data_IF_089051377286
#
_entry.id   IF_089051377286
#
_cell.length_a   1.000
_cell.length_b   1.000
_cell.length_c   1.000
_cell.angle_alpha   90.00
_cell.angle_beta   90.00
_cell.angle_gamma   90.00
#
_symmetry.space_group_name_H-M   'P 1'
#
loop_
_entity.id
_entity.type
_entity.pdbx_description
1 polymer ?
#
# COMPACT_ATOMS: atom_id res chain seq x y z
N UNK A 1 -23.57 -25.87 -5.89
CA UNK A 1 -24.33 -25.07 -5.34
C UNK A 1 -25.21 -24.00 -6.02
N UNK A 2 -26.11 -23.35 -5.55
CA UNK A 2 -26.81 -22.53 -6.31
C UNK A 2 -26.28 -20.89 -6.27
N UNK A 3 -26.60 -20.22 -7.19
CA UNK A 3 -25.73 -19.10 -7.37
C UNK A 3 -23.95 -18.77 -7.22
N UNK A 4 -23.28 -19.65 -7.73
CA UNK A 4 -22.19 -19.67 -7.97
C UNK A 4 -21.62 -18.61 -8.96
N UNK A 5 -22.33 -18.28 -9.43
CA UNK A 5 -21.99 -16.96 -10.64
C UNK A 5 -22.40 -15.59 -10.02
N UNK A 6 -22.92 -15.59 -8.73
CA UNK A 6 -23.15 -14.77 -7.90
C UNK A 6 -21.92 -13.88 -6.70
N UNK A 7 -20.69 -15.01 -6.37
CA UNK A 7 -19.95 -14.76 -5.80
C UNK A 7 -18.64 -14.63 -6.01
N UNK A 8 -18.04 -13.14 -5.50
CA UNK A 8 -17.15 -12.94 -5.77
C UNK A 8 -15.52 -13.33 -4.80
N UNK A 9 -14.74 -13.72 -4.64
CA UNK A 9 -13.92 -13.78 -3.54
C UNK A 9 -12.41 -13.22 -4.10
N UNK A 10 -12.36 -11.91 -3.28
CA UNK A 10 -11.25 -11.03 -3.06
C UNK A 10 -9.79 -11.43 -2.22
N UNK A 11 -9.04 -12.30 -2.64
CA UNK A 11 -7.85 -12.52 -1.70
C UNK A 11 -6.84 -11.74 -1.73
N UNK A 12 -6.64 -10.78 -1.01
CA UNK A 12 -5.33 -9.49 -0.48
C UNK A 12 -4.16 -10.62 -0.26
N UNK A 13 -2.56 -10.26 -0.54
CA UNK A 13 -1.45 -11.12 -0.49
C UNK A 13 -1.10 -12.70 -0.32
N UNK A 14 -1.55 -13.03 -1.61
CA UNK A 14 -1.20 -14.28 -1.80
C UNK A 14 0.08 -14.49 -1.36
N UNK A 15 1.45 -13.97 -1.54
CA UNK A 15 2.75 -14.07 -1.63
C UNK A 15 3.18 -14.28 0.49
N UNK A 16 2.21 -13.90 0.82
CA UNK A 16 1.87 -14.13 2.46
C UNK A 16 1.95 -15.42 3.08
N UNK A 17 0.68 -16.13 2.50
CA UNK A 17 0.54 -17.44 2.70
C UNK A 17 1.31 -18.68 1.79
N UNK A 18 2.45 -18.15 1.09
CA UNK A 18 2.36 -19.50 0.04
C UNK A 18 3.49 -20.28 0.94
N UNK A 19 3.97 -20.47 2.02
CA UNK A 19 4.86 -21.02 2.74
C UNK A 19 3.82 -21.86 3.57
N UNK A 20 2.78 -20.93 4.04
CA UNK A 20 1.48 -22.25 4.91
C UNK A 20 0.65 -22.67 3.95
N UNK A 21 0.83 -22.73 2.52
CA UNK A 21 0.22 -23.76 1.60
C UNK A 21 0.23 -25.26 1.69
N UNK A 22 0.72 -25.78 2.81
CA UNK A 22 0.85 -27.13 3.39
C UNK A 22 -0.09 -27.46 4.65
N UNK A 23 -0.89 -26.31 5.01
CA UNK A 23 -1.69 -26.80 6.16
C UNK A 23 -2.75 -27.46 5.51
N UNK A 24 -3.57 -28.31 5.98
CA UNK A 24 -4.46 -28.76 5.59
C UNK A 24 -5.78 -27.79 4.88
N UNK A 25 -6.15 -27.03 5.55
CA UNK A 25 -7.34 -26.16 5.70
C UNK A 25 -7.25 -25.56 4.50
N UNK A 26 -5.65 -24.54 4.84
CA UNK A 26 -5.82 -23.99 3.19
C UNK A 26 -5.67 -24.83 2.41
N UNK A 27 -4.47 -25.97 1.86
CA UNK A 27 -4.65 -26.79 0.95
C UNK A 27 -6.44 -27.14 0.22
N UNK A 28 -7.36 -27.29 1.44
CA UNK A 28 -8.37 -27.81 0.98
C UNK A 28 -9.10 -26.58 0.52
N UNK A 29 -9.02 -24.87 1.14
CA UNK A 29 -9.37 -24.31 0.93
C UNK A 29 -9.18 -23.94 -0.61
N UNK A 30 -8.09 -24.18 -0.63
CA UNK A 30 -7.30 -23.80 -2.54
C UNK A 30 -8.01 -24.82 -3.27
N UNK A 31 -7.81 -25.97 -3.23
CA UNK A 31 -8.36 -26.87 -4.14
C UNK A 31 -10.22 -26.92 -4.20
N UNK A 32 -10.78 -26.29 -3.34
CA UNK A 32 -12.24 -26.09 -3.51
C UNK A 32 -12.52 -25.15 -4.15
N UNK A 33 -11.42 -23.33 -4.57
CA UNK A 33 -11.64 -22.43 -4.88
C UNK A 33 -11.25 -22.50 -6.43
N UNK A 34 -10.15 -23.38 -6.59
CA UNK A 34 -9.39 -23.36 -7.73
C UNK A 34 -9.78 -24.97 -8.83
N UNK A 35 -10.13 -25.66 -8.07
CA UNK A 35 -10.55 -26.93 -8.82
C UNK A 35 -12.17 -26.45 -9.74
N UNK A 36 -11.48 -26.36 -10.74
CA UNK A 36 -12.69 -26.62 -12.16
C UNK A 36 -13.87 -27.06 -12.45
N UNK A 37 -14.49 -27.93 -11.63
CA UNK A 37 -15.56 -29.34 -11.19
C UNK A 37 -16.72 -28.32 -11.42
N UNK A 38 -17.66 -28.64 -10.16
CA UNK A 38 -18.72 -27.86 -9.65
C UNK A 38 -18.61 -26.70 -9.05
N UNK A 39 -17.96 -25.88 -9.24
CA UNK A 39 -17.67 -24.74 -8.65
C UNK A 39 -16.61 -23.68 -9.01
N UNK A 40 -17.28 -22.18 -9.54
CA UNK A 40 -16.59 -21.53 -10.11
C UNK A 40 -16.73 -20.56 -10.33
N UNK A 41 -16.47 -19.50 -8.79
CA UNK A 41 -16.42 -18.33 -8.46
C UNK A 41 -16.14 -17.37 -9.34
N UNK A 42 -16.54 -16.23 -9.20
CA UNK A 42 -15.23 -15.37 -9.86
C UNK A 42 -14.25 -14.83 -8.23
N UNK A 43 -12.96 -15.17 -8.45
CA UNK A 43 -11.52 -14.48 -8.00
C UNK A 43 -10.84 -13.45 -8.51
N UNK A 44 -10.64 -12.59 -7.70
CA UNK A 44 -9.44 -11.48 -7.82
C UNK A 44 -8.77 -11.30 -6.52
N UNK A 45 -7.21 -12.17 -6.92
CA UNK A 45 -6.45 -12.49 -6.21
C UNK A 45 -5.08 -11.24 -6.16
N UNK A 46 -4.42 -10.79 -5.30
CA UNK A 46 -3.45 -9.83 -4.93
C UNK A 46 -2.40 -10.95 -4.71
N UNK A 47 -0.64 -10.34 -5.28
CA UNK A 47 0.40 -10.50 -4.95
C UNK A 47 1.36 -9.49 -5.54
N UNK A 48 2.50 -9.79 -4.43
CA UNK A 48 3.38 -8.80 -5.01
C UNK A 48 4.09 -10.06 -6.31
N UNK A 49 5.13 -9.40 -6.55
CA UNK A 49 5.66 -10.32 -7.95
C UNK A 49 6.47 -11.16 -8.01
N UNK A 50 5.46 -12.86 -8.63
CA UNK A 50 6.15 -13.57 -8.00
C UNK A 50 6.73 -14.55 -9.28
N UNK A 51 7.58 -15.47 -9.68
CA UNK A 51 7.54 -16.51 -10.69
C UNK A 51 6.43 -17.07 -10.64
N UNK A 52 5.93 -17.25 -11.95
CA UNK A 52 4.59 -17.81 -12.64
C UNK A 52 3.84 -19.05 -11.91
N UNK A 53 2.78 -18.74 -11.42
CA UNK A 53 2.23 -19.05 -10.46
C UNK A 53 2.50 -21.26 -10.92
N UNK A 54 3.27 -21.69 -10.82
CA UNK A 54 3.43 -23.51 -10.41
C UNK A 54 3.99 -23.83 -9.52
N UNK A 55 2.53 -24.44 -8.68
CA UNK A 55 2.78 -25.53 -8.12
C UNK A 55 2.82 -25.52 -6.28
N UNK A 56 1.93 -24.73 -5.52
CA UNK A 56 1.69 -25.24 -4.37
C UNK A 56 1.05 -26.77 -4.21
N UNK A 57 2.36 -27.55 -4.58
CA UNK A 57 2.10 -29.28 -4.26
C UNK A 57 1.17 -29.72 -4.58
N UNK A 58 1.08 -29.84 -6.31
CA UNK A 58 0.00 -30.21 -7.00
C UNK A 58 -1.57 -29.44 -7.43
N UNK A 59 -1.54 -28.28 -6.72
CA UNK A 59 -2.73 -27.48 -7.20
C UNK A 59 -2.30 -26.18 -8.17
N UNK A 60 -2.47 -26.21 -9.77
CA UNK A 60 -2.17 -25.31 -10.69
C UNK A 60 -3.40 -24.26 -10.68
N UNK A 61 -3.24 -23.11 -10.29
CA UNK A 61 -3.60 -22.03 -10.14
C UNK A 61 -3.60 -21.26 -11.32
N UNK A 62 -4.66 -21.32 -12.53
CA UNK A 62 -4.24 -20.42 -13.72
C UNK A 62 -5.47 -19.08 -13.75
N UNK A 63 -5.44 -18.54 -13.92
CA UNK A 63 -6.36 -16.95 -14.07
C UNK A 63 -6.60 -16.89 -15.48
N UNK A 64 -7.97 -16.83 -15.88
CA UNK A 64 -8.04 -15.68 -17.43
C UNK A 64 -7.83 -14.96 -17.81
N UNK A 65 -6.84 -14.03 -16.29
CA UNK A 65 -6.40 -12.20 -16.55
C UNK A 65 -5.61 -12.28 -15.58
N UNK A 66 -3.85 -11.74 -15.97
CA UNK A 66 -3.33 -11.58 -15.28
C UNK A 66 -2.92 -9.68 -15.41
N UNK A 67 -3.07 -8.91 -14.27
CA UNK A 67 -2.92 -7.86 -14.24
C UNK A 67 -1.93 -7.09 -13.41
N UNK A 68 -1.32 -6.07 -13.85
CA UNK A 68 0.00 -5.83 -12.93
C UNK A 68 -0.01 -4.05 -12.69
N UNK A 69 -0.39 -4.06 -11.38
CA UNK A 69 -0.20 -2.43 -10.82
C UNK A 69 1.20 -2.08 -11.25
N UNK A 70 1.30 -1.27 -12.00
CA UNK A 70 2.18 0.07 -12.22
C UNK A 70 2.52 1.32 -11.77
N UNK A 71 1.65 1.51 -10.65
CA UNK A 71 1.89 2.19 -9.66
C UNK A 71 1.06 3.87 -10.71
N UNK A 72 1.40 5.14 -10.03
CA UNK A 72 0.55 6.57 -10.59
C UNK A 72 1.33 7.04 -12.09
N UNK A 73 0.82 7.30 -12.80
CA UNK A 73 1.16 8.48 -13.50
C UNK A 73 1.58 9.49 -13.92
N UNK A 74 2.38 9.92 -14.09
CA UNK A 74 2.71 11.59 -14.42
C UNK A 74 1.29 12.83 -14.11
N UNK A 75 0.12 12.02 -14.76
CA UNK A 75 -0.87 12.92 -14.87
C UNK A 75 -1.60 12.32 -13.26
N UNK A 76 -1.48 11.22 -12.25
CA UNK A 76 -1.93 10.71 -11.51
C UNK A 76 -1.30 11.95 -9.99
N UNK A 77 -0.04 11.36 -10.02
CA UNK A 77 0.77 12.45 -9.10
C UNK A 77 -0.31 13.83 -8.81
N UNK A 78 -0.32 14.92 -9.58
CA UNK A 78 -0.76 16.20 -9.24
C UNK A 78 -2.06 15.97 -8.93
N UNK A 79 -3.06 15.18 -9.25
CA UNK A 79 -4.07 14.58 -8.96
C UNK A 79 -4.16 14.06 -7.27
N UNK A 80 -3.55 13.04 -7.17
CA UNK A 80 -3.64 12.57 -5.80
C UNK A 80 -2.86 13.88 -4.86
N UNK A 81 -1.79 14.93 -4.80
CA UNK A 81 -1.22 15.48 -4.68
C UNK A 81 -2.99 16.64 -3.90
N UNK A 82 -3.39 16.95 -4.90
CA UNK A 82 -4.57 18.01 -4.46
C UNK A 82 -5.55 17.58 -3.83
N UNK A 83 -6.01 15.84 -4.01
CA UNK A 83 -6.61 15.23 -3.29
C UNK A 83 -6.24 15.09 -1.85
N UNK A 84 -5.14 15.10 -1.88
CA UNK A 84 -4.56 14.82 -0.04
C UNK A 84 -4.34 16.19 0.50
N UNK A 85 -4.45 16.83 0.11
CA UNK A 85 -4.11 18.65 0.21
C UNK A 85 -5.45 19.39 0.21
N UNK A 86 -6.54 19.11 0.42
CA UNK A 86 -7.75 19.37 0.02
C UNK A 86 -8.16 20.61 1.04
N UNK A 87 -7.73 20.77 1.87
CA UNK A 87 -8.26 22.07 3.11
C UNK A 87 -6.66 22.48 3.11
N UNK A 88 -5.83 22.55 2.83
CA UNK A 88 -4.59 23.24 2.36
C UNK A 88 -4.95 24.38 1.70
N UNK A 89 -3.82 25.54 1.51
CA UNK A 89 -4.05 27.00 0.56
C UNK A 89 -3.22 26.39 -1.22
N UNK A 90 -4.09 26.35 -2.18
CA UNK A 90 -3.96 26.01 -3.89
C UNK A 90 -2.41 25.97 -3.85
N UNK A 91 -1.84 27.55 -3.28
CA UNK A 91 -0.19 27.66 -3.37
C UNK A 91 0.73 26.88 -2.77
N UNK A 92 0.33 25.91 -1.52
CA UNK A 92 1.19 24.69 -1.28
C UNK A 92 1.27 23.81 -1.68
N UNK A 93 -0.21 23.52 -2.33
CA UNK A 93 -0.08 21.95 -3.61
C UNK A 93 0.44 22.31 -4.33
N UNK A 94 0.48 23.49 -5.10
CA UNK A 94 1.35 23.52 -6.51
C UNK A 94 3.00 23.89 -6.60
N UNK A 95 3.05 24.33 -4.73
CA UNK A 95 4.60 24.62 -4.76
C UNK A 95 5.32 22.61 -4.24
N UNK A 96 4.57 22.03 -3.81
CA UNK A 96 4.79 20.94 -3.56
C UNK A 96 4.86 19.78 -5.22
N UNK A 97 3.97 20.20 -5.70
CA UNK A 97 3.95 19.45 -6.97
C UNK A 97 5.22 20.07 -8.40
N UNK A 98 5.64 21.20 -7.72
CA UNK A 98 6.63 21.86 -8.36
C UNK A 98 7.68 21.25 -7.86
N UNK A 99 8.13 21.17 -6.57
CA UNK A 99 9.21 20.60 -5.97
C UNK A 99 8.98 19.10 -5.97
N UNK A 100 8.22 17.76 -6.59
CA UNK A 100 8.19 16.76 -6.81
C UNK A 100 8.75 16.60 -7.81
N UNK A 101 8.42 17.55 -9.45
CA UNK A 101 9.21 17.52 -10.77
C UNK A 101 10.30 18.14 -10.55
N UNK A 102 11.07 18.63 -10.02
CA UNK A 102 11.91 19.77 -9.74
C UNK A 102 13.01 18.94 -9.31
N UNK A 103 12.97 17.71 -8.92
CA UNK A 103 14.11 16.67 -8.31
C UNK A 103 13.50 15.01 -9.15
N UNK A 104 14.59 14.39 -9.81
CA UNK A 104 14.26 13.26 -10.21
C UNK A 104 14.31 12.14 -9.55
N UNK A 105 15.01 12.02 -8.85
CA UNK A 105 14.45 11.10 -7.55
C UNK A 105 13.10 11.38 -6.97
N UNK A 106 12.86 12.28 -6.38
CA UNK A 106 11.65 12.81 -5.74
C UNK A 106 10.43 12.23 -6.82
N UNK A 107 10.62 12.43 -8.08
CA UNK A 107 9.55 12.42 -9.10
C UNK A 107 9.53 11.09 -9.01
N UNK A 108 10.38 10.02 -9.41
CA UNK A 108 10.40 8.51 -9.56
C UNK A 108 9.65 8.37 -8.47
N UNK A 109 10.29 8.37 -7.30
CA UNK A 109 9.42 7.76 -5.89
C UNK A 109 8.40 8.37 -5.86
N UNK A 110 7.71 8.87 -6.44
CA UNK A 110 6.32 9.88 -6.47
C UNK A 110 5.40 8.66 -7.46
N UNK A 111 6.14 8.17 -8.05
CA UNK A 111 5.34 7.20 -8.97
C UNK A 111 4.84 5.94 -8.16
N UNK A 112 5.05 5.65 -6.74
CA UNK A 112 4.26 4.62 -6.01
C UNK A 112 3.87 5.35 -5.17
N UNK A 113 2.62 4.74 -4.53
CA UNK A 113 1.79 5.55 -3.99
C UNK A 113 1.73 5.66 -2.71
N UNK A 114 2.28 4.48 -2.22
CA UNK A 114 2.61 5.00 -0.59
C UNK A 114 3.74 5.92 -0.39
N UNK A 115 4.42 5.76 -1.38
CA UNK A 115 5.72 6.53 -1.19
C UNK A 115 4.98 8.06 -1.60
N UNK A 116 4.72 8.63 -2.79
CA UNK A 116 3.65 9.96 -2.67
C UNK A 116 3.00 10.52 -1.98
N UNK A 117 1.91 8.93 -0.75
CA UNK A 117 1.68 10.01 0.41
C UNK A 117 2.84 9.95 1.39
N UNK A 118 4.29 9.24 1.44
CA UNK A 118 4.76 9.70 2.90
C UNK A 118 5.75 10.87 2.28
N UNK A 119 5.57 11.03 1.29
CA UNK A 119 5.96 12.58 0.24
C UNK A 119 5.01 13.70 1.22
N UNK A 120 3.81 13.30 0.77
CA UNK A 120 3.02 14.46 1.01
C UNK A 120 2.76 14.46 2.57
N UNK A 121 2.84 13.86 3.24
CA UNK A 121 3.26 13.73 4.67
C UNK A 121 4.30 14.68 5.45
N UNK A 122 5.35 14.25 4.59
CA UNK A 122 6.77 14.94 4.94
C UNK A 122 6.55 16.40 4.42
N UNK A 123 5.86 16.79 3.94
CA UNK A 123 5.86 18.33 3.25
C UNK A 123 5.21 18.75 3.83
N UNK A 124 3.78 18.31 4.86
CA UNK A 124 2.90 18.90 5.60
C UNK A 124 3.61 19.00 7.07
N UNK A 125 5.04 18.30 7.29
CA UNK A 125 5.98 18.38 8.43
C UNK A 125 7.07 19.60 8.58
N UNK A 126 7.17 20.19 6.69
CA UNK A 126 8.38 20.98 6.77
C UNK A 126 9.49 20.45 6.99
N UNK A 127 9.51 18.79 6.24
CA UNK A 127 11.17 18.14 6.41
C UNK A 127 11.43 17.92 5.16
N UNK A 128 10.58 18.17 3.79
CA UNK A 128 11.16 18.17 2.69
C UNK A 128 11.35 19.45 1.95
N UNK A 129 12.75 19.84 2.11
CA UNK A 129 13.05 21.26 2.21
C UNK A 129 14.24 20.98 0.69
N UNK A 130 14.07 20.27 -0.41
CA UNK A 130 14.92 20.33 -2.10
C UNK A 130 16.37 19.60 -1.30
N UNK A 131 16.54 18.93 -0.66
CA UNK A 131 17.65 17.98 -0.83
C UNK A 131 17.02 16.60 -1.35
N UNK A 132 18.27 15.93 -1.29
CA UNK A 132 18.01 14.39 -2.38
C UNK A 132 17.31 13.91 -1.15
N UNK A 133 16.20 13.31 -1.49
CA UNK A 133 15.31 12.68 -1.12
C UNK A 133 15.45 11.14 -1.38
N UNK A 134 16.49 9.90 -0.52
CA UNK A 134 16.15 8.76 -0.96
C UNK A 134 14.95 8.09 -0.42
N UNK A 135 14.74 6.90 -1.06
CA UNK A 135 13.59 6.06 -0.16
C UNK A 135 13.56 5.53 1.38
N UNK A 136 14.66 5.42 1.45
CA UNK A 136 15.45 5.37 3.09
C UNK A 136 15.25 6.31 3.40
N UNK A 137 15.75 7.78 3.13
CA UNK A 137 15.64 8.82 3.87
C UNK A 137 13.99 9.00 4.04
N UNK A 138 13.38 9.32 3.51
CA UNK A 138 12.08 9.50 3.77
C UNK A 138 11.41 8.58 5.04
N UNK A 139 11.83 7.01 5.13
CA UNK A 139 10.96 6.07 5.54
C UNK A 139 11.79 6.38 6.85
N UNK A 140 13.04 7.08 7.31
CA UNK A 140 13.78 7.17 8.32
C UNK A 140 13.24 8.45 9.21
N UNK A 141 12.74 9.48 8.19
CA UNK A 141 12.23 10.63 8.48
C UNK A 141 10.41 10.43 9.03
N UNK A 142 9.98 9.63 8.68
CA UNK A 142 8.42 9.07 8.63
C UNK A 142 8.74 8.62 10.22
N UNK A 143 9.05 7.19 10.44
CA UNK A 143 9.44 6.64 11.62
C UNK A 143 9.86 7.82 12.82
N UNK A 144 11.17 8.40 12.35
CA UNK A 144 11.37 9.15 13.78
C UNK A 144 10.51 10.09 14.11
N UNK A 145 9.52 11.03 12.96
CA UNK A 145 8.61 11.50 13.60
C UNK A 145 7.52 11.05 14.12
N UNK A 146 6.59 9.73 13.39
CA UNK A 146 5.81 9.44 14.75
C UNK A 146 6.07 8.84 15.94
N UNK A 147 7.60 8.30 16.08
CA UNK A 147 8.16 8.53 17.32
C UNK A 147 8.13 9.24 18.36
N UNK A 148 8.21 10.70 17.64
CA UNK A 148 8.44 12.01 18.41
C UNK A 148 6.77 12.57 18.57
N UNK A 149 5.86 12.05 17.69
CA UNK A 149 4.43 12.51 17.92
C UNK A 149 4.12 11.58 18.89
N UNK A 150 4.27 10.49 18.97
CA UNK A 150 3.91 9.57 20.18
C UNK A 150 4.41 9.34 21.70
N UNK A 151 5.67 10.03 21.64
CA UNK A 151 6.63 9.85 23.06
C UNK A 151 6.00 11.40 23.73
N UNK A 152 5.42 12.73 23.11
CA UNK A 152 4.83 13.73 23.16
C UNK A 152 3.46 13.41 24.22
N UNK A 153 2.39 12.57 22.98
CA UNK A 153 0.97 11.98 23.49
C UNK A 153 1.44 11.52 24.53
N UNK A 154 2.48 10.34 24.97
CA UNK A 154 2.47 9.91 26.58
C UNK A 154 2.96 11.00 27.65
N UNK A 155 3.88 11.87 26.67
CA UNK A 155 4.25 12.88 28.16
C UNK A 155 2.79 13.67 28.58
N UNK A 156 1.98 14.37 27.90
CA UNK A 156 1.00 14.69 27.88
C UNK A 156 -0.28 14.19 28.56
N UNK A 157 -0.46 12.92 28.54
CA UNK A 157 -0.93 12.01 29.04
C UNK A 157 -0.56 11.90 30.59
N UNK A 158 0.69 11.29 30.50
CA UNK A 158 0.92 11.43 31.98
C UNK A 158 1.48 12.65 32.81
N UNK A 159 1.43 13.39 32.07
CA UNK A 159 1.40 14.97 33.06
C UNK A 159 -0.13 15.39 32.99
N UNK A 160 -1.65 14.93 32.72
CA UNK A 160 -2.56 15.23 33.15
C UNK A 160 -3.11 14.36 34.10
N UNK A 161 -2.71 12.91 34.05
CA UNK A 161 -2.63 12.30 35.18
C UNK A 161 -2.08 12.35 36.48
N UNK A 162 -1.24 13.61 36.25
CA UNK A 162 -0.22 14.15 37.90
C UNK A 162 -0.91 14.95 38.31
N UNK A 163 -1.64 15.93 37.77
CA UNK A 163 -3.12 16.97 37.65
C UNK A 163 -4.27 17.04 38.38
N UNK A 164 -4.41 15.23 38.12
CA UNK A 164 -5.77 14.83 38.82
C UNK A 164 -5.89 13.95 40.02
N UNK A 165 -4.59 14.30 40.51
CA UNK A 165 -4.04 13.23 41.72
C UNK A 165 -3.42 14.25 43.38
#
# INVERSE_FOLDING_TARGET
MKNQDRILFVLDGYDEVTNSLCEPTLTTLFSVLFRQTDFKPYIVMTSRPMPVIKISRGIIIDFNHHLRCIGFTDENIPKFVEKYFIQAKDEQTQKFVTLLKSNRNIWAISHVPVSLELLCYSWLKKKVQGQSTTLSSLYTDVVQKIYSTEFEKNKATKLALKIYK
#
